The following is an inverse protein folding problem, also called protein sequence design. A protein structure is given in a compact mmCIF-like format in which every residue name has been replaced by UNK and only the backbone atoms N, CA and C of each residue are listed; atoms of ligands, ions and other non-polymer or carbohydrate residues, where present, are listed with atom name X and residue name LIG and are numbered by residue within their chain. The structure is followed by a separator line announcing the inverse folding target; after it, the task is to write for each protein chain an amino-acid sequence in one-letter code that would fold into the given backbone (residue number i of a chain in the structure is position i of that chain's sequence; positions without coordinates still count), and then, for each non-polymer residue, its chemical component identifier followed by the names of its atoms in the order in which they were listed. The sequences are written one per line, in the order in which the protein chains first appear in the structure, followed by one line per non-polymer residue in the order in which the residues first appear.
data_IF_842696667275
#
_entry.id   IF_842696667275
#
_cell.length_a   1.000
_cell.length_b   1.000
_cell.length_c   1.000
_cell.angle_alpha   90.00
_cell.angle_beta   90.00
_cell.angle_gamma   90.00
#
_symmetry.space_group_name_H-M   'P 1'
#
loop_
_entity.id
_entity.type
_entity.pdbx_description
1 polymer ?
#
# COMPACT_ATOMS: atom_id res chain seq x y z
N UNK A 1 -49.06 76.12 32.51
CA UNK A 1 -48.15 74.68 31.71
C UNK A 1 -46.72 75.20 31.53
N UNK A 2 -45.97 74.96 32.14
CA UNK A 2 -44.47 75.22 32.11
C UNK A 2 -43.93 74.09 31.21
N UNK A 3 -43.06 74.00 30.17
CA UNK A 3 -42.64 72.94 29.21
C UNK A 3 -41.13 72.95 30.08
N UNK A 4 -40.58 71.54 29.64
CA UNK A 4 -39.29 71.21 30.29
C UNK A 4 -37.95 71.70 29.39
N UNK A 5 -37.15 72.35 30.10
CA UNK A 5 -36.15 73.22 28.72
C UNK A 5 -35.17 71.57 28.88
N UNK A 6 -35.34 70.99 27.25
CA UNK A 6 -33.66 70.15 27.10
C UNK A 6 -32.40 70.29 26.98
N UNK A 7 -31.95 70.24 28.16
CA UNK A 7 -30.35 70.47 28.47
C UNK A 7 -29.66 69.31 27.55
N UNK A 8 -29.32 69.85 26.03
CA UNK A 8 -28.13 68.99 25.47
C UNK A 8 -27.08 69.74 26.19
N UNK A 9 -26.43 68.32 26.47
CA UNK A 9 -25.15 68.16 27.07
C UNK A 9 -24.35 67.80 25.83
N UNK A 10 -23.48 68.96 25.18
CA UNK A 10 -22.69 68.86 24.57
C UNK A 10 -21.08 68.29 24.95
N UNK A 11 -21.24 66.85 24.34
CA UNK A 11 -19.81 66.35 24.39
C UNK A 11 -18.49 66.97 24.16
N UNK A 12 -18.06 67.53 25.03
CA UNK A 12 -16.50 68.76 24.34
C UNK A 12 -15.42 67.26 23.53
N UNK A 13 -15.48 67.74 22.32
CA UNK A 13 -14.30 66.85 21.54
C UNK A 13 -12.99 67.45 22.32
N UNK A 14 -12.31 66.23 22.80
CA UNK A 14 -10.90 66.13 23.27
C UNK A 14 -10.05 65.97 22.22
N UNK A 15 -8.87 67.36 21.54
CA UNK A 15 -8.05 66.61 20.62
C UNK A 15 -7.43 65.46 21.84
N UNK A 16 -6.81 64.70 20.18
CA UNK A 16 -5.90 63.79 20.64
C UNK A 16 -4.36 64.74 20.74
N UNK A 17 -3.47 64.24 22.01
CA UNK A 17 -1.93 64.87 22.20
C UNK A 17 -1.46 63.95 21.12
N UNK A 18 -0.15 64.98 20.55
CA UNK A 18 0.49 64.14 19.19
C UNK A 18 1.66 62.86 19.97
N UNK A 19 1.84 62.55 21.28
CA UNK A 19 2.22 62.00 21.81
C UNK A 19 1.27 60.45 21.80
N UNK A 20 -0.12 60.78 22.26
CA UNK A 20 -0.69 59.78 22.76
C UNK A 20 -1.18 58.95 21.13
N UNK A 21 -1.19 59.73 19.72
CA UNK A 21 -1.24 59.46 18.73
C UNK A 21 0.31 58.66 17.99
N UNK A 22 1.05 58.65 19.06
CA UNK A 22 2.77 58.34 18.55
C UNK A 22 2.51 56.92 19.06
N UNK A 23 1.93 56.97 20.25
CA UNK A 23 2.12 55.61 21.60
C UNK A 23 0.73 54.81 20.68
N UNK A 24 -0.45 55.18 20.30
CA UNK A 24 -1.03 54.62 19.67
C UNK A 24 -0.79 53.86 18.48
N UNK A 25 0.28 54.56 17.63
CA UNK A 25 0.79 53.49 16.25
C UNK A 25 1.73 52.91 16.92
N UNK A 26 2.51 53.17 17.59
CA UNK A 26 3.48 52.16 18.09
C UNK A 26 3.10 51.03 18.36
N UNK A 27 2.03 50.86 19.46
CA UNK A 27 1.22 49.16 19.68
C UNK A 27 0.30 49.15 18.74
N UNK A 28 0.21 49.55 17.48
CA UNK A 28 -0.63 49.35 16.42
C UNK A 28 0.31 48.35 15.43
N UNK A 29 1.70 49.07 15.25
CA UNK A 29 2.54 48.26 14.55
C UNK A 29 3.36 47.09 15.39
N UNK A 30 3.16 47.14 16.87
CA UNK A 30 3.79 46.02 17.48
C UNK A 30 2.68 44.96 17.16
N UNK A 31 1.21 45.43 17.63
CA UNK A 31 0.48 44.36 17.43
C UNK A 31 0.37 43.57 16.31
N UNK A 32 0.10 44.34 14.97
CA UNK A 32 0.48 44.05 13.66
C UNK A 32 1.92 43.01 13.33
N UNK A 33 2.84 43.19 14.06
CA UNK A 33 3.95 42.69 13.90
C UNK A 33 3.70 41.22 14.35
N UNK A 34 3.34 41.47 15.40
CA UNK A 34 2.75 39.94 16.45
C UNK A 34 1.80 39.17 15.52
N UNK A 35 0.76 39.99 14.90
CA UNK A 35 -0.17 39.17 14.54
C UNK A 35 0.24 38.32 12.91
N UNK A 36 1.18 39.36 12.09
CA UNK A 36 1.52 38.48 11.07
C UNK A 36 2.79 37.12 10.91
N UNK A 37 3.43 37.42 12.21
CA UNK A 37 4.50 36.61 12.40
C UNK A 37 3.53 34.93 12.63
N UNK A 38 2.50 35.25 13.57
CA UNK A 38 1.45 34.11 14.45
C UNK A 38 1.00 33.99 12.78
N UNK A 39 0.28 34.42 12.06
CA UNK A 39 0.13 34.38 10.58
C UNK A 39 0.73 33.38 9.67
N UNK A 40 1.88 33.47 9.54
CA UNK A 40 2.95 33.39 8.39
C UNK A 40 3.57 31.77 9.33
N UNK A 41 3.67 31.53 10.61
CA UNK A 41 3.60 30.35 11.22
C UNK A 41 2.41 29.36 10.61
N UNK A 42 1.00 29.80 11.10
CA UNK A 42 0.22 28.92 11.24
C UNK A 42 0.00 28.51 9.71
N UNK A 43 0.20 29.11 8.36
CA UNK A 43 0.27 29.15 7.20
C UNK A 43 1.46 27.84 7.02
N UNK A 44 2.63 28.07 7.46
CA UNK A 44 3.68 27.04 7.34
C UNK A 44 3.32 25.62 7.75
N UNK A 45 2.34 25.52 8.51
CA UNK A 45 2.51 24.43 9.55
C UNK A 45 0.93 23.87 8.96
N UNK A 46 0.06 24.51 8.15
CA UNK A 46 -0.78 24.73 7.17
C UNK A 46 0.41 23.39 5.81
N UNK A 47 0.77 23.91 5.37
CA UNK A 47 1.61 23.69 4.36
C UNK A 47 2.11 21.72 4.45
N UNK A 48 2.51 22.06 5.42
CA UNK A 48 3.56 21.10 6.30
C UNK A 48 2.42 19.79 6.18
N UNK A 49 0.97 19.97 6.75
CA UNK A 49 0.16 19.29 7.40
C UNK A 49 -0.38 18.67 5.68
N UNK A 50 -0.51 19.34 4.81
CA UNK A 50 -1.07 19.12 3.26
C UNK A 50 0.17 18.35 2.99
N UNK A 51 1.46 19.07 3.05
CA UNK A 51 2.67 17.40 2.14
C UNK A 51 2.31 16.03 2.69
N UNK A 52 1.83 16.06 4.52
CA UNK A 52 1.75 15.07 4.78
C UNK A 52 0.63 14.31 4.59
N UNK A 53 -0.72 14.54 4.75
CA UNK A 53 -1.59 13.95 4.32
C UNK A 53 -1.58 13.53 2.79
N UNK A 54 -1.00 14.49 1.87
CA UNK A 54 -0.72 13.52 0.22
C UNK A 54 0.54 12.84 0.53
N UNK A 55 1.36 12.56 1.13
CA UNK A 55 2.32 11.81 1.09
C UNK A 55 1.72 10.37 1.73
N UNK A 56 0.99 10.55 3.04
CA UNK A 56 0.29 9.29 3.34
C UNK A 56 -0.71 8.76 2.31
N UNK A 57 -1.61 9.35 1.84
CA UNK A 57 -2.19 9.02 0.74
C UNK A 57 -1.74 8.27 -0.66
N UNK A 58 -0.27 9.05 -0.97
CA UNK A 58 0.11 8.55 -2.27
C UNK A 58 0.27 7.04 -1.84
N UNK A 59 1.45 6.60 -0.62
CA UNK A 59 1.28 5.35 -0.10
C UNK A 59 0.57 4.35 0.32
N UNK A 60 -1.00 4.74 0.71
CA UNK A 60 -1.43 4.20 0.78
C UNK A 60 -2.50 3.41 -0.54
N UNK A 61 -2.46 4.05 -1.47
CA UNK A 61 -3.00 4.03 -2.62
C UNK A 61 -1.99 3.25 -3.53
N UNK A 62 -0.79 3.18 -3.63
CA UNK A 62 0.23 2.25 -4.05
C UNK A 62 0.16 1.25 -3.47
N UNK A 63 0.11 1.28 -2.12
CA UNK A 63 -0.28 0.07 -1.23
C UNK A 63 -1.73 -1.00 -1.48
N UNK A 64 -2.42 -0.31 -1.51
CA UNK A 64 -3.76 -1.17 -1.93
C UNK A 64 -3.74 -1.84 -3.50
N UNK A 65 -3.06 -1.03 -4.33
CA UNK A 65 -3.10 -1.33 -5.45
C UNK A 65 -2.15 -2.85 -5.83
N UNK A 66 -0.73 -2.84 -5.06
CA UNK A 66 0.36 -3.86 -4.67
C UNK A 66 -0.81 -4.74 -4.19
N UNK A 67 -1.56 -5.14 -3.03
CA UNK A 67 -2.56 -5.45 -2.26
C UNK A 67 -3.76 -6.02 -3.17
N UNK A 68 -4.12 -5.80 -4.20
CA UNK A 68 -5.27 -5.99 -4.75
C UNK A 68 -4.50 -7.38 -6.35
N UNK A 69 -3.44 -6.38 -6.47
CA UNK A 69 -2.53 -7.67 -7.26
C UNK A 69 -2.21 -8.94 -6.78
N UNK A 70 -1.69 -8.95 -5.61
CA UNK A 70 -1.21 -10.40 -4.79
C UNK A 70 -2.12 -10.84 -4.96
N UNK A 71 -3.22 -10.55 -4.33
CA UNK A 71 -4.48 -11.06 -4.13
C UNK A 71 -4.50 -11.76 -5.46
N UNK A 72 -4.69 -12.05 -6.20
CA UNK A 72 -5.06 -12.34 -7.22
C UNK A 72 -3.51 -13.36 -7.77
N UNK A 73 -2.41 -13.34 -7.18
CA UNK A 73 -1.57 -13.96 -7.77
C UNK A 73 -1.61 -15.54 -7.45
N UNK A 74 -1.01 -16.23 -8.70
CA UNK A 74 -1.53 -17.91 -8.64
C UNK A 74 -3.01 -18.49 -9.11
N UNK A 75 -3.74 -17.42 -9.45
CA UNK A 75 -5.20 -17.89 -10.33
C UNK A 75 -5.16 -18.68 -11.53
N UNK A 76 -5.90 -19.21 -11.78
CA UNK A 76 -5.84 -20.45 -12.25
C UNK A 76 -7.28 -20.73 -13.38
N UNK A 77 -7.48 -20.64 -14.07
CA UNK A 77 -8.70 -21.03 -14.60
C UNK A 77 -8.85 -22.30 -14.55
N UNK A 78 -8.07 -22.89 -14.94
CA UNK A 78 -8.21 -24.61 -14.45
C UNK A 78 -8.24 -25.49 -13.45
N UNK A 79 -8.38 -24.32 -11.83
CA UNK A 79 -8.14 -25.20 -10.87
C UNK A 79 -8.45 -26.05 -10.44
N UNK A 80 -9.59 -26.87 -10.91
CA UNK A 80 -10.41 -27.86 -10.97
C UNK A 80 -9.38 -28.75 -11.23
N UNK A 81 -8.85 -28.69 -11.95
CA UNK A 81 -7.86 -30.03 -12.51
C UNK A 81 -6.45 -30.40 -11.77
N UNK A 82 -6.30 -29.29 -11.31
CA UNK A 82 -5.11 -29.50 -10.03
C UNK A 82 -5.29 -30.15 -8.99
N UNK A 83 -6.50 -30.65 -8.38
CA UNK A 83 -7.02 -31.32 -7.21
C UNK A 83 -7.17 -32.68 -8.20
N UNK A 84 -7.06 -34.09 -6.69
CA UNK A 84 -7.15 -34.68 -7.01
C UNK A 84 -8.86 -35.43 -6.14
N UNK A 85 -9.29 -36.27 -6.92
CA UNK A 85 -10.53 -36.74 -6.60
C UNK A 85 -10.56 -37.97 -5.65
N UNK A 86 -11.19 -38.05 -4.13
CA UNK A 86 -11.06 -39.04 -3.69
C UNK A 86 -11.02 -40.61 -3.61
N UNK A 87 -12.09 -40.94 -4.93
CA UNK A 87 -12.43 -42.19 -5.29
C UNK A 87 -11.66 -42.42 -6.27
N UNK A 88 -10.31 -41.97 -7.09
CA UNK A 88 -9.84 -42.41 -8.03
C UNK A 88 -8.94 -43.04 -7.53
N UNK A 89 -8.69 -44.45 -8.56
CA UNK A 89 -7.46 -45.64 -8.24
C UNK A 89 -6.22 -45.05 -7.87
N UNK A 90 -5.77 -45.69 -6.98
CA UNK A 90 -4.31 -44.98 -6.66
C UNK A 90 -3.54 -44.86 -7.90
N UNK A 91 -2.39 -43.84 -8.26
CA UNK A 91 -1.65 -44.30 -9.55
C UNK A 91 -2.17 -43.67 -10.75
N UNK A 92 -3.22 -43.41 -10.46
CA UNK A 92 -4.15 -43.14 -12.17
C UNK A 92 -4.53 -41.42 -12.21
N UNK A 93 -4.17 -40.62 -10.74
CA UNK A 93 -4.61 -39.06 -11.09
C UNK A 93 -3.07 -38.63 -11.16
N UNK A 94 -3.56 -37.81 -12.44
CA UNK A 94 -2.71 -36.69 -13.01
C UNK A 94 -2.87 -35.60 -12.66
N UNK A 95 -3.05 -34.88 -11.21
CA UNK A 95 -3.01 -33.68 -11.18
C UNK A 95 -2.09 -32.54 -11.43
N UNK A 96 -2.90 -31.37 -12.67
CA UNK A 96 -2.54 -30.78 -13.21
C UNK A 96 -1.46 -30.08 -12.72
N UNK A 97 -0.31 -29.16 -13.01
CA UNK A 97 0.38 -28.02 -12.58
C UNK A 97 -0.66 -27.09 -13.26
N UNK A 98 -0.24 -26.07 -12.01
CA UNK A 98 -1.05 -24.71 -11.48
C UNK A 98 0.42 -24.32 -12.34
N UNK A 99 0.37 -23.46 -13.73
CA UNK A 99 1.98 -22.97 -14.36
C UNK A 99 1.74 -21.21 -13.82
N UNK A 100 0.68 -20.97 -13.50
CA UNK A 100 0.59 -19.81 -12.74
C UNK A 100 0.93 -19.36 -10.87
N UNK A 101 1.50 -20.46 -10.46
CA UNK A 101 1.85 -21.27 -9.20
C UNK A 101 2.82 -20.30 -8.63
N UNK A 102 3.73 -19.47 -9.23
CA UNK A 102 5.33 -19.15 -9.46
C UNK A 102 4.67 -17.89 -8.58
N UNK A 103 5.41 -17.33 -6.99
CA UNK A 103 5.63 -16.50 -7.10
C UNK A 103 7.24 -16.09 -6.19
N UNK A 104 7.79 -14.91 -6.20
CA UNK A 104 9.21 -14.69 -6.52
C UNK A 104 8.85 -13.67 -5.50
N UNK A 105 9.92 -13.21 -4.65
CA UNK A 105 10.71 -14.25 -3.93
C UNK A 105 9.86 -15.44 -3.37
N UNK A 106 10.63 -16.99 -3.45
CA UNK A 106 9.62 -17.72 -3.05
C UNK A 106 9.06 -17.48 -1.30
N UNK A 107 8.44 -18.04 -0.72
CA UNK A 107 7.94 -18.27 0.96
C UNK A 107 8.66 -18.88 1.56
N UNK A 108 9.41 -20.06 0.95
CA UNK A 108 10.39 -21.10 1.48
C UNK A 108 11.65 -19.99 2.30
N UNK A 109 11.77 -18.76 1.39
CA UNK A 109 12.96 -17.51 1.32
C UNK A 109 12.97 -17.27 2.77
N UNK A 110 12.04 -16.73 3.41
CA UNK A 110 11.76 -15.71 4.76
C UNK A 110 12.41 -14.49 4.63
N UNK A 111 12.83 -14.04 3.26
CA UNK A 111 14.05 -12.99 3.23
C UNK A 111 13.13 -12.14 2.56
N UNK A 112 13.53 -11.04 2.95
CA UNK A 112 13.11 -9.52 2.53
C UNK A 112 13.51 -9.15 1.02
N UNK A 113 12.82 -8.80 0.27
CA UNK A 113 13.77 -8.18 -1.24
C UNK A 113 13.11 -6.94 -1.53
N UNK A 114 13.49 -5.99 -2.40
CA UNK A 114 12.97 -4.94 -2.87
C UNK A 114 11.89 -4.95 -4.32
N UNK A 115 11.80 -6.49 -4.63
CA UNK A 115 11.08 -6.48 -5.30
C UNK A 115 10.17 -7.89 -5.40
N UNK A 116 9.34 -7.64 -6.20
CA UNK A 116 7.73 -9.05 -5.90
C UNK A 116 7.59 -9.46 -7.83
N UNK A 117 7.52 -10.72 -7.92
CA UNK A 117 6.78 -11.04 -9.26
C UNK A 117 5.94 -12.76 -8.79
N UNK A 118 5.23 -12.25 -9.70
CA UNK A 118 3.39 -13.45 -9.85
C UNK A 118 2.83 -13.37 -11.14
N UNK A 119 2.39 -14.45 -11.01
CA UNK A 119 1.59 -14.56 -12.40
C UNK A 119 0.51 -15.01 -11.55
N UNK A 120 -0.85 -14.64 -12.95
CA UNK A 120 -2.08 -15.02 -12.78
C UNK A 120 -2.89 -14.98 -14.32
N UNK A 121 -3.44 -16.22 -14.54
CA UNK A 121 -4.35 -16.38 -15.89
C UNK A 121 -5.58 -14.89 -16.07
N UNK A 122 -5.18 -14.51 -17.54
CA UNK A 122 -6.54 -13.41 -17.67
C UNK A 122 -7.09 -13.78 -18.95
N UNK A 123 -6.93 -15.28 -19.12
CA UNK A 123 -7.72 -16.02 -20.91
C UNK A 123 -9.00 -15.93 -20.22
N UNK A 124 -10.21 -15.70 -21.53
CA UNK A 124 -11.25 -16.11 -21.36
C UNK A 124 -11.41 -17.59 -21.19
N UNK A 125 -10.40 -18.03 -22.50
CA UNK A 125 -10.55 -19.39 -22.47
C UNK A 125 -8.92 -19.95 -21.57
N UNK A 126 -9.14 -20.64 -20.70
CA UNK A 126 -8.14 -20.98 -20.25
C UNK A 126 -6.69 -21.93 -20.93
N UNK A 127 -5.75 -21.17 -21.49
CA UNK A 127 -4.85 -22.61 -22.31
C UNK A 127 -3.73 -22.70 -21.67
N UNK A 128 -3.79 -22.83 -20.37
CA UNK A 128 -2.48 -23.54 -19.35
C UNK A 128 -1.44 -22.94 -19.62
N UNK A 129 -0.86 -21.87 -19.98
CA UNK A 129 0.17 -21.52 -20.37
C UNK A 129 0.44 -20.29 -19.78
N UNK A 130 1.39 -20.02 -19.57
CA UNK A 130 1.53 -18.18 -18.86
C UNK A 130 2.16 -16.97 -20.47
N UNK A 131 0.93 -16.70 -20.56
CA UNK A 131 1.10 -15.72 -21.55
C UNK A 131 2.22 -14.38 -20.82
N UNK A 132 2.66 -13.47 -22.26
CA UNK A 132 3.20 -12.49 -21.60
C UNK A 132 2.72 -11.26 -21.12
N UNK A 133 1.19 -11.20 -21.58
CA UNK A 133 0.19 -10.36 -20.60
C UNK A 133 0.20 -10.80 -18.88
N UNK A 134 0.73 -12.17 -18.81
CA UNK A 134 0.11 -12.86 -17.50
C UNK A 134 1.04 -12.75 -16.37
N UNK A 135 2.01 -12.10 -16.67
CA UNK A 135 2.97 -11.77 -15.79
C UNK A 135 2.91 -10.36 -14.96
N UNK A 136 3.37 -10.07 -13.74
CA UNK A 136 3.09 -9.06 -12.78
C UNK A 136 4.32 -8.48 -12.36
N UNK A 137 4.69 -7.49 -11.44
CA UNK A 137 5.55 -7.39 -10.15
C UNK A 137 5.81 -6.58 -10.02
N UNK A 138 6.16 -5.84 -9.12
CA UNK A 138 6.71 -5.11 -8.28
C UNK A 138 8.31 -4.87 -8.19
N UNK A 139 9.06 -3.60 -8.01
CA UNK A 139 10.62 -3.16 -7.89
C UNK A 139 10.37 -1.87 -7.59
N UNK A 140 11.68 -1.60 -6.60
CA UNK A 140 12.29 -0.69 -6.35
C UNK A 140 12.93 0.21 -7.11
N UNK A 141 12.83 0.96 -7.94
CA UNK A 141 13.96 1.26 -8.86
C UNK A 141 14.22 2.74 -8.86
N UNK A 142 15.16 3.38 -8.97
CA UNK A 142 15.49 4.79 -8.64
C UNK A 142 14.41 5.73 -7.94
N UNK A 143 14.49 4.97 -6.70
CA UNK A 143 13.55 5.64 -5.72
C UNK A 143 11.90 5.81 -6.24
N UNK A 144 11.94 4.97 -7.25
CA UNK A 144 9.93 5.08 -7.58
C UNK A 144 10.19 3.23 -8.01
N UNK A 145 8.70 3.33 -7.68
CA UNK A 145 7.76 1.97 -7.40
C UNK A 145 7.70 1.57 -8.79
N UNK A 146 8.06 0.93 -9.44
CA UNK A 146 7.30 0.41 -10.62
C UNK A 146 6.98 -1.16 -10.51
N UNK A 147 5.80 -0.75 -11.58
CA UNK A 147 4.82 -2.03 -11.47
C UNK A 147 5.12 -2.44 -13.18
N UNK A 148 5.28 -3.91 -12.96
CA UNK A 148 4.88 -4.61 -14.47
C UNK A 148 3.61 -4.88 -14.65
N UNK A 149 3.25 -5.18 -16.08
CA UNK A 149 2.04 -4.98 -17.01
C UNK A 149 2.50 -5.63 -18.24
N UNK A 150 2.82 -7.44 -17.45
CA UNK A 150 3.15 -8.07 -18.91
C UNK A 150 4.65 -8.21 -18.89
N UNK A 151 5.17 -8.96 -19.60
CA UNK A 151 6.54 -9.35 -19.92
C UNK A 151 7.73 -8.25 -20.40
N UNK A 152 8.51 -7.76 -18.97
CA UNK A 152 9.32 -6.37 -19.86
C UNK A 152 8.67 -5.30 -19.52
N UNK A 153 7.38 -5.16 -19.84
CA UNK A 153 6.90 -3.94 -19.45
C UNK A 153 6.44 -2.96 -18.03
N UNK A 154 7.67 -2.45 -18.10
CA UNK A 154 7.67 -1.72 -16.51
C UNK A 154 7.28 -0.47 -16.02
N UNK A 155 6.08 -0.01 -15.70
CA UNK A 155 5.85 1.79 -15.60
C UNK A 155 5.90 2.20 -14.14
N UNK A 156 6.00 2.84 -14.10
CA UNK A 156 6.30 3.83 -12.81
C UNK A 156 4.85 3.74 -11.84
N UNK A 157 5.08 3.40 -10.57
CA UNK A 157 3.55 3.22 -9.85
C UNK A 157 3.43 4.58 -8.99
N UNK A 158 4.65 5.16 -8.60
CA UNK A 158 4.85 6.51 -7.71
C UNK A 158 5.44 7.48 -8.69
N UNK A 159 4.85 8.77 -8.55
CA UNK A 159 5.60 9.96 -9.05
C UNK A 159 6.79 10.30 -8.56
N UNK A 160 7.87 10.23 -9.25
CA UNK A 160 9.47 10.87 -8.68
C UNK A 160 9.31 12.48 -8.07
N UNK A 161 8.66 12.98 -8.69
CA UNK A 161 8.47 15.01 -9.00
C UNK A 161 7.87 14.83 -7.31
N UNK A 162 7.15 14.26 -6.79
CA UNK A 162 5.96 14.05 -5.33
C UNK A 162 6.70 13.82 -4.20
N UNK A 163 7.17 12.01 -4.82
CA UNK A 163 7.34 10.99 -3.74
C UNK A 163 8.70 10.55 -4.20
N UNK A 164 9.63 10.15 -3.18
CA UNK A 164 11.01 9.46 -3.45
C UNK A 164 10.59 8.15 -1.88
N UNK A 165 10.62 7.06 -2.73
CA UNK A 165 10.46 5.89 -2.29
C UNK A 165 12.02 5.58 -1.73
N UNK A 166 12.22 5.97 -0.30
CA UNK A 166 13.46 4.94 0.35
C UNK A 166 13.48 3.43 0.64
N UNK A 167 12.58 2.70 1.17
CA UNK A 167 12.36 1.64 1.24
C UNK A 167 11.41 0.85 0.46
N UNK A 168 11.31 -0.37 -0.47
CA UNK A 168 9.91 -0.88 -0.61
C UNK A 168 10.53 -2.53 -0.05
N UNK A 169 9.92 -3.13 0.98
CA UNK A 169 10.74 -4.51 1.52
C UNK A 169 9.17 -5.59 1.22
N UNK A 170 9.61 -6.84 0.19
CA UNK A 170 8.67 -7.69 0.55
C UNK A 170 9.09 -9.02 0.93
N UNK A 171 8.41 -9.24 2.12
CA UNK A 171 8.49 -10.69 2.69
C UNK A 171 7.66 -11.24 2.34
N UNK A 172 7.75 -12.39 1.85
CA UNK A 172 6.58 -13.52 1.92
C UNK A 172 6.58 -14.79 2.92
N UNK A 173 5.45 -15.07 3.37
CA UNK A 173 5.72 -16.35 4.11
C UNK A 173 4.97 -17.34 3.80
N UNK A 174 4.78 -18.75 4.05
CA UNK A 174 4.25 -19.76 3.63
C UNK A 174 3.63 -20.53 5.21
N UNK A 175 2.54 -21.02 5.18
CA UNK A 175 1.63 -22.34 6.20
C UNK A 175 1.49 -23.12 5.66
N UNK A 176 2.33 -24.52 5.62
CA UNK A 176 1.80 -25.35 5.12
C UNK A 176 0.90 -26.00 6.02
N UNK A 177 -0.44 -26.79 5.65
CA UNK A 177 -1.34 -27.39 6.19
C UNK A 177 -1.59 -28.80 5.56
N UNK A 178 -1.46 -29.76 6.12
CA UNK A 178 -0.98 -31.17 6.07
C UNK A 178 -2.96 -31.74 5.66
N UNK A 179 -3.00 -32.47 4.44
CA UNK A 179 -4.28 -32.85 3.54
C UNK A 179 -4.29 -34.48 3.93
N UNK A 180 -3.56 -35.08 4.82
CA UNK A 180 -3.86 -36.50 5.26
C UNK A 180 -4.96 -37.10 5.62
N UNK A 181 -6.17 -36.71 5.76
CA UNK A 181 -7.22 -36.50 6.22
C UNK A 181 -7.98 -37.01 4.70
N UNK A 182 -7.62 -36.45 3.80
CA UNK A 182 -8.34 -36.19 2.33
C UNK A 182 -7.80 -37.32 1.24
N UNK A 183 -6.65 -38.08 1.81
CA UNK A 183 -6.48 -39.35 0.96
C UNK A 183 -6.85 -40.95 1.58
N UNK A 184 -7.74 -41.42 0.64
CA UNK A 184 -8.27 -42.72 1.02
C UNK A 184 -7.66 -43.72 1.46
N UNK A 185 -6.11 -43.81 0.64
CA UNK A 185 -5.29 -44.68 1.67
C UNK A 185 -3.99 -44.09 2.17
N UNK A 186 -3.06 -44.67 3.41
CA UNK A 186 -2.02 -44.55 4.04
C UNK A 186 -1.25 -44.20 2.82
N UNK A 187 -0.55 -43.05 3.11
CA UNK A 187 1.25 -42.66 2.69
C UNK A 187 2.31 -43.50 3.08
N UNK A 188 2.92 -43.91 2.25
CA UNK A 188 3.69 -44.62 2.03
C UNK A 188 5.11 -43.81 3.00
N UNK A 189 5.76 -44.78 4.20
CA UNK A 189 6.68 -44.70 4.60
C UNK A 189 7.53 -44.11 3.56
N UNK A 190 8.28 -42.61 3.93
CA UNK A 190 9.52 -41.73 3.16
C UNK A 190 8.92 -41.17 1.79
N UNK A 191 7.98 -41.66 1.74
CA UNK A 191 7.23 -40.62 0.41
C UNK A 191 7.68 -38.94 0.89
N UNK A 192 7.88 -38.42 0.34
CA UNK A 192 8.39 -36.98 0.27
C UNK A 192 6.93 -36.09 -0.69
N UNK A 193 6.35 -36.50 -1.34
CA UNK A 193 5.19 -36.47 -1.86
C UNK A 193 4.08 -36.73 -1.45
N UNK A 194 3.76 -37.28 -0.37
CA UNK A 194 1.93 -37.73 0.28
C UNK A 194 2.82 -38.05 1.80
N UNK A 195 1.78 -37.38 2.58
CA UNK A 195 0.63 -36.76 1.57
C UNK A 195 0.80 -35.17 1.06
N UNK A 196 -0.21 -34.57 0.49
CA UNK A 196 -0.64 -33.65 0.04
C UNK A 196 -0.69 -32.43 1.12
N UNK A 197 0.04 -31.42 0.64
CA UNK A 197 0.43 -30.25 1.38
C UNK A 197 -0.62 -28.97 1.00
N UNK A 198 -1.16 -27.98 1.36
CA UNK A 198 -1.79 -26.71 0.82
C UNK A 198 -0.96 -25.99 1.44
N UNK A 199 -0.79 -24.95 0.62
CA UNK A 199 0.59 -23.95 0.90
C UNK A 199 -0.18 -22.51 1.07
N UNK A 200 -0.74 -22.04 2.17
CA UNK A 200 -1.08 -20.45 2.42
C UNK A 200 -0.12 -19.36 1.84
N UNK A 201 -0.09 -18.75 1.13
CA UNK A 201 0.86 -17.51 1.03
C UNK A 201 0.74 -16.54 1.60
N UNK A 202 1.19 -15.79 2.02
CA UNK A 202 0.99 -14.55 2.56
C UNK A 202 2.36 -13.30 2.65
N UNK A 203 2.03 -11.98 1.71
CA UNK A 203 3.02 -11.33 1.88
C UNK A 203 2.93 -10.11 2.68
N UNK A 204 3.87 -10.01 3.18
CA UNK A 204 4.08 -8.30 4.04
C UNK A 204 4.75 -8.05 2.82
N UNK A 205 4.34 -5.97 3.07
CA UNK A 205 4.93 -5.47 1.92
C UNK A 205 5.18 -3.85 3.09
N UNK A 206 6.35 -3.63 3.10
CA UNK A 206 6.72 -2.22 3.85
C UNK A 206 7.38 -1.07 2.43
N UNK A 207 6.59 -0.18 2.63
CA UNK A 207 6.69 1.20 1.78
C UNK A 207 7.47 1.71 2.60
N UNK A 208 8.13 2.92 2.68
CA UNK A 208 8.88 3.70 3.58
C UNK A 208 9.09 4.82 1.75
N UNK A 209 8.66 5.97 2.39
CA UNK A 209 8.75 7.19 1.47
C UNK A 209 9.02 8.41 2.36
N UNK A 210 9.33 9.11 1.17
CA UNK A 210 9.47 10.93 1.74
C UNK A 210 9.11 11.84 0.84
N UNK A 211 8.85 13.30 1.41
CA UNK A 211 8.22 13.91 0.16
C UNK A 211 9.27 14.62 -0.79
N UNK A 212 8.90 14.71 -1.77
CA UNK A 212 10.45 15.55 -2.21
C UNK A 212 10.42 17.46 -2.06
N UNK A 213 9.20 17.35 -2.00
CA UNK A 213 8.81 19.24 -1.94
C UNK A 213 9.92 19.77 -0.07
N UNK A 214 9.60 18.51 0.64
CA UNK A 214 9.91 18.67 2.04
C UNK A 214 10.56 17.47 2.18
N UNK A 215 11.94 17.08 2.58
CA UNK A 215 12.46 16.13 2.37
C UNK A 215 12.47 15.61 4.04
N UNK A 216 12.10 16.69 5.26
CA UNK A 216 12.05 16.02 6.50
C UNK A 216 10.70 14.92 6.81
N UNK A 217 9.77 15.14 5.96
CA UNK A 217 8.58 14.78 6.00
C UNK A 217 8.67 13.01 5.36
N UNK A 218 8.92 12.17 6.41
CA UNK A 218 9.23 11.06 5.76
C UNK A 218 7.52 9.93 6.58
N UNK A 219 7.07 9.10 5.88
CA UNK A 219 5.94 8.09 6.14
C UNK A 219 6.26 6.65 5.76
N UNK A 220 5.61 5.99 6.39
CA UNK A 220 5.81 4.07 6.11
C UNK A 220 4.16 3.69 5.87
N UNK A 221 4.16 3.13 5.08
CA UNK A 221 2.65 1.80 4.68
C UNK A 221 3.25 0.73 4.99
N UNK A 222 2.58 0.04 5.62
CA UNK A 222 2.45 -1.34 5.83
C UNK A 222 1.08 -2.07 5.47
N UNK A 223 1.40 -3.10 4.59
CA UNK A 223 0.02 -4.12 4.33
C UNK A 223 0.84 -5.17 4.73
N UNK A 224 -0.24 -6.16 4.99
CA UNK A 224 0.05 -8.00 4.71
C UNK A 224 -1.31 -8.79 3.76
N UNK A 225 -0.79 -9.47 3.30
CA UNK A 225 -1.67 -9.85 2.02
C UNK A 225 -1.64 -11.28 2.02
N UNK A 226 -2.89 -12.50 2.06
CA UNK A 226 -3.07 -12.90 1.66
C UNK A 226 -3.13 -13.36 0.52
N UNK A 227 -2.52 -14.22 0.01
CA UNK A 227 -3.14 -14.71 -1.58
C UNK A 227 -3.79 -15.62 -1.86
N UNK A 228 -4.77 -15.10 -2.45
CA UNK A 228 -6.39 -16.15 -2.40
C UNK A 228 -5.69 -17.41 -3.21
N UNK A 229 -5.21 -17.93 -4.23
CA UNK A 229 -5.02 -18.99 -4.29
C UNK A 229 -4.13 -19.88 -3.75
N UNK A 230 -4.26 -20.63 -2.79
CA UNK A 230 -3.01 -21.52 -2.50
C UNK A 230 -2.45 -22.44 -3.18
N UNK A 231 -1.52 -22.98 -3.12
CA UNK A 231 -0.53 -23.69 -4.02
C UNK A 231 -0.91 -24.89 -3.04
N UNK A 232 -0.89 -25.84 -4.33
CA UNK A 232 -0.92 -27.61 -3.74
C UNK A 232 0.11 -27.96 -3.86
N UNK A 233 1.12 -28.86 -2.73
CA UNK A 233 1.97 -29.71 -3.28
C UNK A 233 1.98 -31.31 -2.96
N UNK A 234 2.32 -32.05 -3.66
CA UNK A 234 2.19 -33.36 -3.67
C UNK A 234 0.68 -34.12 -3.96
N UNK A 235 0.82 -35.35 -3.41
CA UNK A 235 -0.97 -36.20 -3.97
C UNK A 235 -1.10 -36.87 -2.89
N UNK A 236 -1.83 -37.29 -2.81
CA UNK A 236 -2.52 -39.12 -1.83
C UNK A 236 -1.73 -40.08 -2.84
N UNK A 237 -1.85 -40.98 -2.25
CA UNK A 237 -0.36 -42.55 -3.15
C UNK A 237 -1.59 -43.32 -3.95
#
# INVERSE_FOLDING_TARGET
MSAPSRVTRRLGHRGFSIIELLIAVAIGLFLSAVGTTMLVHQLHESKNLLIDARLMQDLRTAADLISRDLRRAGYWGAAATGVWTRDETPGTVQMATNPYAALSPSASASTSTDAVSFRYSRDAIENNAVDTNEQFGYRLRRNVIEMQLGSGNWQALTDANTLSISTFSVTPTVQEISLTNLCALACPTGSSRCPPRQLVRSVAVLITGRSTTNTSVVRSARIAVRVRNDALNGSCA
#
